data_IF_986916336835
#
_entry.id   IF_986916336835
#
_cell.length_a   1.000
_cell.length_b   1.000
_cell.length_c   1.000
_cell.angle_alpha   90.00
_cell.angle_beta   90.00
_cell.angle_gamma   90.00
#
_symmetry.space_group_name_H-M   'P 1'
#
loop_
_entity.id
_entity.type
_entity.pdbx_description
1 polymer ?
#
# COMPACT_ATOMS: atom_id res chain seq x y z
N UNK A 1 13.10 -7.05 -6.33
CA UNK A 1 13.47 -6.18 -7.42
C UNK A 1 12.61 -5.17 -7.55
N UNK A 2 11.02 -5.70 -8.13
CA UNK A 2 10.02 -4.84 -8.39
C UNK A 2 9.72 -3.65 -7.33
N UNK A 3 9.69 -4.51 -5.92
CA UNK A 3 9.54 -3.59 -5.29
C UNK A 3 10.25 -2.28 -4.71
N UNK A 4 11.63 -2.74 -4.28
CA UNK A 4 12.42 -1.63 -4.67
C UNK A 4 12.42 -0.63 -5.83
N UNK A 5 12.14 -0.82 -6.89
CA UNK A 5 11.56 -0.27 -8.11
C UNK A 5 10.32 1.15 -7.64
N UNK A 6 9.58 -0.35 -7.46
CA UNK A 6 8.44 0.93 -6.58
C UNK A 6 8.86 1.91 -5.35
N UNK A 7 9.63 1.39 -5.07
CA UNK A 7 10.08 2.42 -3.60
C UNK A 7 10.89 3.73 -4.11
N UNK A 8 11.91 3.42 -4.68
CA UNK A 8 12.24 4.52 -5.70
C UNK A 8 11.45 5.30 -6.27
N UNK A 9 10.61 4.83 -6.97
CA UNK A 9 9.77 5.74 -8.07
C UNK A 9 8.87 6.23 -6.88
N UNK A 10 8.50 6.03 -5.98
CA UNK A 10 7.17 6.76 -5.32
C UNK A 10 7.41 7.36 -4.04
N UNK A 11 8.77 7.32 -3.71
CA UNK A 11 9.40 7.71 -2.38
C UNK A 11 8.80 6.85 -0.98
N UNK A 12 8.44 5.54 -1.17
CA UNK A 12 7.82 4.79 0.20
C UNK A 12 9.61 3.77 0.60
N UNK A 13 9.30 3.52 2.02
CA UNK A 13 10.02 3.19 2.55
C UNK A 13 9.56 1.49 2.40
N UNK A 14 10.58 0.23 2.43
CA UNK A 14 9.93 -1.02 2.10
C UNK A 14 10.54 -1.81 3.35
N UNK A 15 9.86 -2.75 4.14
CA UNK A 15 10.98 -3.61 4.66
C UNK A 15 12.02 -4.76 4.34
N UNK A 16 12.47 -5.01 5.07
CA UNK A 16 13.84 -6.06 4.54
C UNK A 16 13.10 -7.00 3.90
N UNK A 17 14.23 -7.96 2.94
CA UNK A 17 13.87 -8.86 2.68
C UNK A 17 13.28 -10.44 3.47
N UNK A 18 14.01 -10.11 4.63
CA UNK A 18 13.59 -11.29 5.50
C UNK A 18 12.59 -10.81 6.15
N UNK A 19 11.97 -9.88 6.34
CA UNK A 19 10.56 -9.15 6.22
C UNK A 19 9.49 -10.16 6.01
N UNK A 20 10.09 -10.54 4.51
CA UNK A 20 8.82 -10.50 3.62
C UNK A 20 8.51 -12.36 3.59
N UNK A 21 10.03 -13.03 3.56
CA UNK A 21 10.31 -14.31 4.01
C UNK A 21 9.60 -14.80 4.71
N UNK A 22 9.97 -14.40 6.26
CA UNK A 22 8.66 -14.39 7.77
C UNK A 22 7.74 -14.61 7.06
N UNK A 23 7.20 -13.84 6.21
CA UNK A 23 5.94 -13.80 6.27
C UNK A 23 5.03 -15.36 5.96
N UNK A 24 5.93 -15.14 4.47
CA UNK A 24 5.26 -16.53 4.11
C UNK A 24 5.94 -18.12 4.95
N UNK A 25 7.13 -17.98 5.62
CA UNK A 25 7.19 -18.96 6.31
C UNK A 25 6.46 -19.12 7.39
N UNK A 26 5.59 -18.06 8.22
CA UNK A 26 4.82 -17.71 9.06
C UNK A 26 3.42 -18.26 8.64
N UNK A 27 2.72 -17.99 7.66
CA UNK A 27 1.34 -18.36 6.75
C UNK A 27 2.11 -19.91 6.78
N UNK A 28 3.04 -20.75 6.20
CA UNK A 28 3.45 -22.23 6.10
C UNK A 28 2.91 -22.65 7.34
N UNK A 29 3.87 -22.01 8.59
CA UNK A 29 3.76 -22.95 9.73
C UNK A 29 2.47 -23.07 10.27
N UNK A 30 1.83 -21.99 10.27
CA UNK A 30 0.45 -21.63 10.89
C UNK A 30 -0.81 -22.64 10.69
N UNK A 31 -0.62 -22.62 9.12
CA UNK A 31 -1.72 -23.49 8.58
C UNK A 31 -1.76 -25.11 8.45
N UNK A 32 -0.69 -25.15 8.74
CA UNK A 32 0.03 -26.56 9.23
C UNK A 32 -0.62 -27.03 10.59
N UNK A 33 -1.34 -26.03 11.28
CA UNK A 33 -1.57 -26.24 13.01
C UNK A 33 -3.25 -25.77 13.39
N UNK A 34 -3.33 -24.56 12.28
CA UNK A 34 -4.15 -23.35 12.52
C UNK A 34 -5.41 -23.45 10.99
N UNK A 35 -6.38 -22.62 11.87
CA UNK A 35 -7.06 -22.13 10.88
C UNK A 35 -6.02 -20.65 10.33
N UNK A 36 -4.96 -19.97 9.33
CA UNK A 36 -4.21 -19.26 9.40
C UNK A 36 -4.19 -18.86 7.93
N UNK A 37 -4.58 -17.22 7.30
CA UNK A 37 -4.05 -16.81 6.32
C UNK A 37 -3.27 -17.65 5.27
N UNK A 38 -3.54 -17.93 3.97
CA UNK A 38 -2.71 -17.98 2.96
C UNK A 38 -2.37 -17.19 2.77
N UNK A 39 -0.62 -16.88 2.17
CA UNK A 39 0.02 -15.47 1.39
C UNK A 39 0.45 -16.12 0.31
N UNK A 40 0.23 -15.71 -0.52
CA UNK A 40 0.09 -16.04 -1.97
C UNK A 40 1.00 -14.64 -2.58
N UNK A 41 2.52 -15.09 -3.77
CA UNK A 41 3.12 -14.43 -4.33
C UNK A 41 2.61 -14.48 -5.36
N UNK A 42 2.03 -13.45 -6.62
CA UNK A 42 1.82 -13.74 -7.65
C UNK A 42 2.74 -12.76 -8.59
N UNK A 43 3.43 -13.26 -9.67
CA UNK A 43 4.36 -12.22 -10.48
C UNK A 43 3.93 -12.19 -11.96
N UNK A 44 3.61 -11.09 -12.44
CA UNK A 44 3.42 -10.72 -13.82
C UNK A 44 4.47 -10.82 -14.36
N UNK A 45 4.49 -11.56 -15.64
CA UNK A 45 5.81 -12.06 -16.49
C UNK A 45 5.12 -11.86 -17.88
N UNK A 46 5.99 -11.76 -18.78
CA UNK A 46 5.64 -11.02 -20.61
C UNK A 46 7.51 -11.47 -20.55
N UNK A 47 7.51 -12.67 -21.43
CA UNK A 47 8.48 -12.95 -22.35
C UNK A 47 9.59 -13.21 -20.97
N UNK A 48 10.95 -12.34 -21.26
CA UNK A 48 12.20 -12.55 -19.66
C UNK A 48 11.36 -11.45 -18.69
N UNK A 49 10.25 -11.12 -18.66
CA UNK A 49 10.37 -9.89 -17.95
C UNK A 49 9.34 -9.63 -17.02
N UNK A 50 9.57 -9.88 -15.56
CA UNK A 50 9.08 -9.48 -14.57
C UNK A 50 8.39 -8.31 -14.68
N UNK A 51 7.33 -7.99 -14.60
CA UNK A 51 6.40 -6.54 -14.86
C UNK A 51 5.97 -5.88 -13.90
N UNK A 52 5.10 -6.95 -13.08
CA UNK A 52 4.53 -6.39 -11.42
C UNK A 52 4.54 -7.86 -10.90
N UNK A 53 4.46 -7.50 -8.97
CA UNK A 53 4.17 -8.46 -8.75
C UNK A 53 3.18 -7.88 -7.41
N UNK A 54 2.30 -9.23 -7.01
CA UNK A 54 1.86 -8.84 -5.51
C UNK A 54 1.66 -9.73 -4.54
N UNK A 55 1.63 -9.53 -3.25
CA UNK A 55 1.30 -10.53 -2.38
C UNK A 55 -0.08 -10.35 -1.77
N UNK A 56 -0.85 -11.10 -1.98
CA UNK A 56 -2.14 -11.14 -1.29
C UNK A 56 -2.56 -12.87 -0.19
N UNK A 57 -3.63 -12.02 1.07
CA UNK A 57 -3.62 -13.19 2.05
C UNK A 57 -4.99 -13.46 1.37
N UNK A 58 -5.26 -14.48 1.90
CA UNK A 58 -6.68 -15.56 1.52
C UNK A 58 -6.83 -16.00 3.39
N UNK A 59 -8.44 -15.69 3.21
CA UNK A 59 -9.41 -16.50 4.55
C UNK A 59 -10.37 -16.48 3.81
N UNK A 60 -10.97 -17.43 4.93
CA UNK A 60 -12.88 -18.12 4.69
C UNK A 60 -13.59 -16.77 5.26
N UNK A 61 -12.90 -15.43 5.87
CA UNK A 61 -13.49 -14.26 6.05
C UNK A 61 -13.39 -12.82 4.47
N UNK A 62 -11.85 -12.81 4.12
CA UNK A 62 -11.62 -11.83 3.01
C UNK A 62 -10.48 -12.44 2.48
N UNK A 63 -10.41 -11.72 1.55
CA UNK A 63 -9.12 -11.69 1.19
C UNK A 63 -8.06 -10.13 1.04
N UNK A 64 -7.20 -10.32 0.76
CA UNK A 64 -6.47 -8.69 1.29
C UNK A 64 -5.52 -8.39 0.24
N UNK A 65 -5.17 -7.40 -0.49
CA UNK A 65 -4.00 -7.06 -1.36
C UNK A 65 -2.99 -6.37 -0.02
N UNK A 66 -2.33 -6.87 0.02
CA UNK A 66 -1.67 -6.27 1.26
C UNK A 66 0.01 -5.50 0.79
N UNK A 67 0.24 -5.99 -0.62
CA UNK A 67 1.43 -5.80 -0.80
C UNK A 67 1.54 -5.59 -2.71
N UNK A 68 1.97 -4.60 -3.57
CA UNK A 68 2.29 -4.49 -4.67
C UNK A 68 3.17 -3.69 -5.29
N UNK A 69 3.87 -4.59 -6.31
CA UNK A 69 5.07 -3.92 -6.96
C UNK A 69 4.55 -3.83 -8.39
N UNK A 70 5.48 -2.83 -9.05
CA UNK A 70 5.24 -2.70 -10.50
C UNK A 70 6.74 -1.96 -11.37
N UNK A 71 7.22 -2.41 -12.03
CA UNK A 71 8.26 -1.97 -12.86
C UNK A 71 7.58 -1.02 -13.65
N UNK A 72 8.85 -0.53 -14.58
CA UNK A 72 8.73 0.71 -15.69
C UNK A 72 8.61 0.35 -16.96
N UNK A 73 8.61 -1.05 -17.00
CA UNK A 73 9.22 -1.79 -18.32
C UNK A 73 7.79 -1.96 -18.75
N UNK A 74 6.83 -1.97 -20.01
CA UNK A 74 5.85 -3.00 -20.75
C UNK A 74 4.72 -2.44 -19.67
N UNK A 75 4.60 -1.44 -19.54
CA UNK A 75 3.04 -0.69 -18.23
C UNK A 75 1.66 -0.70 -19.59
N UNK A 76 1.94 -0.76 -20.42
CA UNK A 76 1.06 -1.01 -21.60
C UNK A 76 0.23 -1.85 -21.12
N UNK A 77 0.74 -2.88 -21.20
CA UNK A 77 0.39 -4.62 -20.88
C UNK A 77 -0.61 -4.66 -19.69
N UNK A 78 -0.59 -3.09 -18.87
CA UNK A 78 -1.31 -3.32 -17.17
C UNK A 78 -1.20 -4.11 -16.45
N UNK A 79 -0.37 -4.87 -16.63
CA UNK A 79 0.16 -6.25 -15.53
C UNK A 79 -0.05 -5.77 -14.01
N UNK A 80 -0.34 -5.10 -13.61
CA UNK A 80 -0.67 -4.84 -12.46
C UNK A 80 -2.37 -5.17 -12.15
N UNK A 81 -3.36 -4.33 -13.27
CA UNK A 81 -4.39 -5.25 -13.62
C UNK A 81 -4.86 -6.40 -13.80
N UNK A 82 -4.00 -7.08 -14.68
CA UNK A 82 -4.05 -8.70 -14.51
C UNK A 82 -3.81 -9.33 -12.97
N UNK A 83 -2.85 -8.90 -12.52
CA UNK A 83 -2.53 -9.88 -10.98
C UNK A 83 -3.81 -9.72 -10.25
N UNK A 84 -4.21 -7.91 -9.85
CA UNK A 84 -5.58 -8.17 -9.70
C UNK A 84 -6.62 -8.65 -9.45
N UNK A 85 -6.78 -8.75 -11.41
CA UNK A 85 -7.99 -9.59 -11.50
C UNK A 85 -8.01 -11.12 -11.23
N UNK A 86 -6.88 -11.28 -11.27
CA UNK A 86 -6.05 -13.14 -10.90
C UNK A 86 -6.79 -13.45 -9.52
N UNK A 87 -6.46 -12.34 -8.80
CA UNK A 87 -6.40 -12.81 -7.05
C UNK A 87 -7.37 -12.64 -6.66
N UNK A 88 -8.48 -11.90 -7.55
CA UNK A 88 -9.60 -11.60 -7.19
C UNK A 88 -10.42 -13.09 -7.35
N UNK A 89 -9.98 -13.40 -8.62
CA UNK A 89 -10.90 -15.03 -9.33
C UNK A 89 -10.29 -16.16 -7.73
N UNK A 90 -9.12 -15.65 -7.73
CA UNK A 90 -8.84 -17.12 -6.90
C UNK A 90 -9.15 -16.43 -5.31
N UNK A 91 -9.56 -15.11 -5.28
CA UNK A 91 -10.31 -15.31 -3.62
C UNK A 91 -11.95 -15.75 -3.73
N UNK A 92 -12.57 -15.66 -4.76
CA UNK A 92 -13.66 -16.31 -4.74
C UNK A 92 -13.40 -17.87 -5.01
N UNK A 93 -12.43 -18.79 -5.25
CA UNK A 93 -12.33 -19.80 -5.43
C UNK A 93 -11.62 -20.34 -4.34
N UNK A 94 -11.10 -19.57 -3.49
CA UNK A 94 -10.60 -19.90 -2.17
C UNK A 94 -11.67 -19.90 -1.09
N UNK A 95 -12.97 -19.22 -1.38
CA UNK A 95 -14.34 -18.69 -0.51
C UNK A 95 -14.24 -17.58 0.17
N UNK A 96 -13.08 -16.70 0.07
CA UNK A 96 -13.34 -15.59 0.54
C UNK A 96 -14.31 -14.99 -0.02
N UNK A 97 -15.73 -13.98 0.73
CA UNK A 97 -16.55 -13.59 0.37
C UNK A 97 -16.12 -12.23 0.14
N UNK A 98 -14.86 -11.35 0.31
CA UNK A 98 -14.58 -10.14 0.38
C UNK A 98 -13.17 -10.00 -0.38
N UNK A 99 -12.66 -8.95 -1.48
CA UNK A 99 -11.03 -8.92 -1.80
C UNK A 99 -11.33 -7.29 -0.98
N UNK A 100 -10.57 -6.90 -0.24
CA UNK A 100 -10.16 -6.17 0.59
C UNK A 100 -8.61 -5.17 -0.76
N UNK A 101 -8.99 -4.21 -1.06
CA UNK A 101 -7.73 -3.65 -1.88
C UNK A 101 -6.85 -2.80 -0.84
N UNK A 102 -7.19 -2.82 0.36
CA UNK A 102 -6.68 -2.01 1.76
C UNK A 102 -6.40 -0.78 1.60
N UNK A 103 -5.96 0.27 2.25
CA UNK A 103 -5.88 1.46 2.36
C UNK A 103 -5.63 2.39 1.23
N UNK A 104 -6.45 3.22 1.08
CA UNK A 104 -6.35 4.53 0.04
C UNK A 104 -6.68 5.73 0.15
N UNK A 105 -6.36 6.65 -0.65
CA UNK A 105 -6.52 7.95 -0.42
C UNK A 105 -8.21 7.97 -0.21
N UNK A 106 -8.47 9.14 0.60
CA UNK A 106 -9.83 9.16 1.23
C UNK A 106 -10.90 9.87 0.20
N UNK A 107 -9.89 10.18 -1.00
CA UNK A 107 -11.37 10.68 -1.53
C UNK A 107 -10.72 11.52 -3.36
N UNK A 108 -11.44 11.56 -4.07
CA UNK A 108 -11.78 11.71 -5.79
C UNK A 108 -10.68 13.00 -6.09
N UNK A 109 -9.63 13.42 -5.50
CA UNK A 109 -8.38 14.68 -5.30
C UNK A 109 -7.27 14.43 -6.54
N UNK A 110 -7.65 15.24 -7.38
CA UNK A 110 -6.52 15.06 -8.21
C UNK A 110 -5.26 15.54 -8.11
N UNK A 111 -5.58 16.74 -6.99
CA UNK A 111 -4.15 17.14 -6.53
C UNK A 111 -3.50 16.06 -5.97
N UNK A 112 -3.95 15.40 -4.82
CA UNK A 112 -3.47 14.22 -3.89
C UNK A 112 -1.95 13.25 -4.64
N UNK A 113 -1.08 13.28 -4.02
CA UNK A 113 0.25 12.69 -4.51
C UNK A 113 -0.41 11.25 -4.75
N UNK A 114 -1.07 10.34 -4.69
CA UNK A 114 -1.38 9.18 -4.65
C UNK A 114 -2.90 8.95 -5.44
N UNK A 115 -3.41 10.36 -6.17
CA UNK A 115 -4.47 10.06 -6.89
C UNK A 115 -4.67 9.31 -7.89
N UNK A 116 -3.29 8.55 -8.72
CA UNK A 116 -3.22 7.29 -9.46
C UNK A 116 -3.74 6.14 -8.78
N UNK A 117 -3.53 5.61 -7.59
CA UNK A 117 -3.69 4.95 -6.72
C UNK A 117 -5.26 5.04 -6.08
N UNK A 118 -6.06 6.11 -6.23
CA UNK A 118 -7.25 5.95 -6.06
C UNK A 118 -7.96 5.54 -7.20
N UNK A 119 -7.57 6.17 -8.74
CA UNK A 119 -8.31 5.52 -9.75
C UNK A 119 -7.93 4.02 -10.16
N UNK A 120 -7.08 3.27 -9.62
CA UNK A 120 -6.54 2.00 -9.89
C UNK A 120 -7.27 1.37 -9.09
N UNK A 121 -7.58 1.72 -7.87
CA UNK A 121 -8.74 1.08 -6.56
C UNK A 121 -10.08 1.31 -7.13
N UNK A 122 -10.61 2.07 -7.58
CA UNK A 122 -11.82 2.50 -7.47
C UNK A 122 -12.51 1.77 -9.28
N UNK A 123 -11.39 2.02 -9.65
CA UNK A 123 -11.50 1.38 -11.19
C UNK A 123 -12.07 -0.37 -11.11
N UNK A 124 -11.99 -0.99 -10.34
CA UNK A 124 -12.36 -2.43 -9.75
C UNK A 124 -13.94 -2.43 -9.82
N UNK A 125 -14.58 -1.38 -9.52
CA UNK A 125 -15.73 -1.03 -8.99
C UNK A 125 -16.52 -1.62 -7.54
N UNK A 126 -15.38 -1.77 -6.79
CA UNK A 126 -15.96 -1.99 -5.16
C UNK A 126 -16.47 -1.15 -4.24
N UNK A 127 -16.71 -1.32 -2.88
CA UNK A 127 -17.03 0.23 -2.46
C UNK A 127 -15.89 0.45 -1.18
N UNK A 128 -16.08 1.79 -1.47
CA UNK A 128 -15.28 2.54 -0.50
C UNK A 128 -15.90 2.29 1.02
N UNK A 129 -14.96 1.79 1.84
CA UNK A 129 -15.29 1.75 3.63
C UNK A 129 -14.47 2.68 3.93
N UNK A 130 -15.57 3.35 4.89
CA UNK A 130 -14.58 4.19 6.22
C UNK A 130 -15.04 3.69 7.31
N UNK A 131 -13.64 3.37 7.70
CA UNK A 131 -13.41 2.94 9.07
C UNK A 131 -13.46 3.81 10.01
N UNK A 132 -14.15 3.23 11.57
CA UNK A 132 -13.78 4.45 12.83
C UNK A 132 -12.01 4.50 12.86
N UNK A 133 -10.86 5.11 12.62
CA UNK A 133 -9.86 5.19 12.92
C UNK A 133 -9.62 4.74 14.34
N UNK A 134 -8.05 4.92 14.75
CA UNK A 134 -7.14 4.73 15.75
C UNK A 134 -8.26 5.46 16.93
N UNK A 135 -8.20 4.85 18.09
CA UNK A 135 -9.11 4.99 19.25
C UNK A 135 -7.99 4.97 20.37
N UNK A 136 -7.64 6.25 20.81
CA UNK A 136 -6.56 5.81 22.03
C UNK A 136 -7.28 5.43 23.36
N UNK A 137 -7.02 5.09 23.97
CA UNK A 137 -7.20 4.56 25.27
C UNK A 137 -6.41 5.00 26.60
N UNK A 138 -5.60 6.02 27.02
CA UNK A 138 -4.59 6.58 27.74
C UNK A 138 -4.98 5.73 29.57
N UNK A 139 -3.62 4.76 29.41
CA UNK A 139 -3.20 3.72 30.65
C UNK A 139 -2.42 4.91 31.74
N UNK A 140 -2.05 5.87 31.32
CA UNK A 140 -1.19 6.58 32.10
C UNK A 140 -1.04 8.35 31.69
N UNK A 141 -1.16 9.06 33.27
CA UNK A 141 -1.46 10.67 32.72
C UNK A 141 0.19 11.10 32.02
N UNK A 142 1.25 10.24 31.66
CA UNK A 142 2.11 10.52 30.76
C UNK A 142 1.73 10.85 29.59
N UNK A 143 0.39 9.80 28.89
CA UNK A 143 -0.32 10.76 27.55
C UNK A 143 -0.45 11.45 27.12
N UNK A 144 -0.98 12.51 27.95
CA UNK A 144 -0.68 13.70 27.86
C UNK A 144 0.29 14.90 27.34
N UNK A 145 1.59 13.99 27.67
CA UNK A 145 2.61 14.73 27.11
C UNK A 145 3.05 14.40 25.96
N UNK A 146 2.71 12.95 25.71
CA UNK A 146 3.24 12.30 24.81
C UNK A 146 1.54 12.56 23.55
N UNK A 147 0.57 13.13 24.00
CA UNK A 147 -0.11 13.57 22.39
C UNK A 147 0.16 14.97 22.24
N UNK A 148 0.88 16.08 23.41
CA UNK A 148 1.10 17.38 23.24
C UNK A 148 2.38 17.33 22.37
N UNK A 149 3.40 16.43 22.49
CA UNK A 149 4.42 16.60 21.83
C UNK A 149 3.94 16.08 20.33
N UNK A 150 2.72 15.26 20.19
CA UNK A 150 2.82 14.64 18.72
C UNK A 150 2.06 15.91 17.91
N UNK A 151 1.02 16.65 18.87
CA UNK A 151 0.21 17.97 18.19
C UNK A 151 1.68 19.18 17.76
N UNK A 152 2.48 18.85 18.65
CA UNK A 152 3.72 20.13 18.37
C UNK A 152 4.59 19.33 16.71
N UNK A 153 5.22 18.54 17.07
CA UNK A 153 5.65 17.64 15.42
C UNK A 153 4.64 17.50 14.68
N UNK A 154 3.05 17.64 14.74
CA UNK A 154 2.23 17.60 13.60
C UNK A 154 2.60 19.35 12.81
N UNK A 155 2.26 19.85 13.68
CA UNK A 155 1.87 21.61 13.81
C UNK A 155 3.53 22.09 12.75
N UNK A 156 4.93 21.40 13.05
CA UNK A 156 5.92 21.33 12.46
C UNK A 156 6.17 21.32 11.14
N UNK A 157 5.67 20.19 11.17
CA UNK A 157 5.49 19.22 9.81
C UNK A 157 4.35 19.88 8.75
N UNK A 158 3.14 20.09 9.73
CA UNK A 158 2.32 20.76 8.24
C UNK A 158 2.22 22.34 7.97
N UNK A 159 2.92 22.83 8.84
CA UNK A 159 3.09 24.58 8.55
C UNK A 159 4.78 25.04 8.27
N UNK A 160 5.40 24.56 9.33
CA UNK A 160 6.81 25.45 9.41
C UNK A 160 8.00 24.15 8.38
N UNK A 161 7.46 23.44 7.79
CA UNK A 161 8.75 22.31 6.94
C UNK A 161 8.11 23.22 5.72
N UNK A 162 6.75 23.32 5.37
CA UNK A 162 5.86 23.62 4.41
C UNK A 162 6.48 25.34 3.53
N UNK A 163 6.68 25.80 4.94
CA UNK A 163 7.28 27.51 4.62
C UNK A 163 8.64 27.70 4.72
N UNK A 164 9.15 26.54 5.13
CA UNK A 164 10.61 26.47 4.57
C UNK A 164 10.79 26.01 3.20
N UNK A 165 10.47 24.70 2.63
CA UNK A 165 10.42 23.98 1.77
C UNK A 165 9.38 25.14 0.41
N UNK A 166 8.78 25.93 0.81
CA UNK A 166 8.25 27.32 -0.26
C UNK A 166 9.16 28.15 -0.35
N UNK A 167 10.28 28.54 0.74
CA UNK A 167 11.41 29.86 0.89
C UNK A 167 12.73 29.57 -0.33
N UNK A 168 12.28 28.20 -0.16
CA UNK A 168 13.76 27.41 -0.99
C UNK A 168 13.92 27.17 -2.40
N UNK A 169 12.04 27.72 -2.58
CA UNK A 169 11.78 27.67 -4.56
C UNK A 169 11.67 28.62 -4.73
N UNK A 170 12.99 29.20 -5.21
CA UNK A 170 13.02 30.67 -5.82
C UNK A 170 13.36 30.55 -7.10
N UNK A 171 13.10 31.19 -8.30
CA UNK A 171 13.40 30.50 -9.48
C UNK A 171 14.83 30.63 -10.29
N UNK A 172 15.15 29.19 -10.75
CA UNK A 172 16.13 29.38 -11.63
C UNK A 172 15.84 30.16 -12.94
N UNK A 173 15.94 31.16 -13.42
CA UNK A 173 16.15 32.25 -14.61
C UNK A 173 15.48 31.11 -15.75
N UNK A 174 14.75 31.79 -16.79
CA UNK A 174 14.70 31.13 -18.11
C UNK A 174 15.59 32.01 -18.98
N UNK A 175 16.09 31.23 -20.41
CA UNK A 175 16.99 31.60 -20.76
C UNK A 175 16.36 30.94 -22.39
N UNK A 176 16.13 32.00 -23.08
CA UNK A 176 15.67 32.19 -24.46
C UNK A 176 16.78 31.32 -25.09
#
# INVERSE_FOLDING_TARGET
DLYRTTASRDGISIHSRQYYADLFSLSASERAKNDAPLVTLYVARHENDNLAAIITLFSKREAVYLYGASGNLKRNLMPAYLLQWTAINDAKTYGSPVYDFYGMPPADDKNHPMYGLYLFKTGFGGNIVHRPGSIDIPLSPSYALYTAAEDVRAFYHKKIRKLFAHCVASPRTGRE
#
